data_IF_485188726989
#
_entry.id   IF_485188726989
#
_cell.length_a   1.000
_cell.length_b   1.000
_cell.length_c   1.000
_cell.angle_alpha   90.00
_cell.angle_beta   90.00
_cell.angle_gamma   90.00
#
_symmetry.space_group_name_H-M   'P 1'
#
loop_
_entity.id
_entity.type
_entity.pdbx_description
1 polymer ?
#
# COMPACT_ATOMS: atom_id res chain seq x y z
N UNK A 1 -2.48 -10.13 22.73
CA UNK A 1 -1.91 -8.98 22.07
C UNK A 1 -2.24 -7.53 22.78
N UNK A 2 -1.60 -7.24 22.64
CA UNK A 2 -1.89 -5.68 23.58
C UNK A 2 -2.24 -4.67 22.40
N UNK A 3 -2.99 -3.83 22.91
CA UNK A 3 -3.50 -2.55 21.90
C UNK A 3 -2.11 -1.77 21.29
N UNK A 4 -1.29 -1.55 21.88
CA UNK A 4 0.33 -0.97 21.91
C UNK A 4 1.33 -2.10 20.70
N UNK A 5 0.71 -3.38 20.48
CA UNK A 5 1.27 -4.60 19.80
C UNK A 5 0.68 -4.52 18.37
N UNK A 6 -0.40 -4.15 18.41
CA UNK A 6 -1.49 -4.12 17.13
C UNK A 6 -1.24 -3.16 16.34
N UNK A 7 -0.85 -1.70 17.15
CA UNK A 7 -0.74 -0.36 16.12
C UNK A 7 0.34 -0.66 16.01
N UNK A 8 1.70 -0.87 16.35
CA UNK A 8 2.84 -1.01 15.78
C UNK A 8 3.14 -2.41 14.97
N UNK A 9 2.54 -3.32 14.85
CA UNK A 9 2.44 -4.30 13.39
C UNK A 9 1.76 -3.96 12.55
N UNK A 10 0.61 -2.61 12.52
CA UNK A 10 -0.05 -2.46 11.56
C UNK A 10 0.73 -1.37 10.68
N UNK A 11 0.90 -0.21 11.67
CA UNK A 11 2.69 0.55 11.29
C UNK A 11 3.38 -0.15 10.27
N UNK A 12 3.98 -1.20 10.28
CA UNK A 12 5.32 -1.73 10.55
C UNK A 12 4.85 -2.53 8.61
N UNK A 13 3.51 -2.74 8.48
CA UNK A 13 2.57 -3.32 7.85
C UNK A 13 2.56 -2.10 6.81
N UNK A 14 2.30 -1.15 6.73
CA UNK A 14 2.11 0.08 6.32
C UNK A 14 3.49 0.59 5.71
N UNK A 15 4.37 0.47 6.38
CA UNK A 15 5.68 0.81 5.57
C UNK A 15 6.17 -0.47 4.52
N UNK A 16 6.20 -1.58 5.19
CA UNK A 16 6.18 -2.46 3.97
C UNK A 16 5.46 -2.38 2.96
N UNK A 17 4.11 -2.14 2.80
CA UNK A 17 3.40 -2.14 1.77
C UNK A 17 3.41 -0.61 0.87
N UNK A 18 4.30 0.93 1.74
CA UNK A 18 5.04 1.29 1.35
C UNK A 18 5.99 1.38 0.00
N UNK A 19 6.78 0.34 0.79
CA UNK A 19 8.02 -0.16 -0.01
C UNK A 19 7.86 -1.27 -1.05
N UNK A 20 6.96 -1.72 -0.96
CA UNK A 20 6.65 -3.16 -2.01
C UNK A 20 6.07 -2.12 -3.29
N UNK A 21 4.94 -1.16 -2.90
CA UNK A 21 4.63 -0.19 -3.31
C UNK A 21 5.50 0.70 -4.49
N UNK A 22 6.66 1.61 -4.31
CA UNK A 22 7.34 2.01 -4.50
C UNK A 22 8.72 1.43 -5.28
N UNK A 23 8.94 0.22 -5.02
CA UNK A 23 9.82 -0.97 -5.75
C UNK A 23 9.03 -1.43 -6.99
N UNK A 24 7.61 -1.66 -6.57
CA UNK A 24 6.68 -1.77 -8.04
C UNK A 24 6.36 -1.44 -8.97
N UNK A 25 6.29 0.02 -8.19
CA UNK A 25 6.50 1.42 -9.59
C UNK A 25 7.49 1.59 -10.05
N UNK A 26 8.64 1.07 -9.76
CA UNK A 26 9.64 1.56 -10.44
C UNK A 26 10.13 0.81 -11.07
N UNK A 27 9.73 -0.75 -10.96
CA UNK A 27 9.92 -1.47 -11.71
C UNK A 27 8.80 -1.99 -13.11
N UNK A 28 8.04 -1.38 -12.82
CA UNK A 28 6.86 -1.23 -14.12
C UNK A 28 6.10 -2.70 -13.76
N UNK A 29 6.08 -3.20 -13.00
CA UNK A 29 5.95 -5.04 -13.09
C UNK A 29 4.51 -5.54 -12.37
N UNK A 30 3.88 -5.68 -13.21
CA UNK A 30 2.16 -5.71 -13.04
C UNK A 30 2.72 -6.75 -11.75
N UNK A 31 2.83 -7.96 -11.68
CA UNK A 31 3.06 -8.73 -10.71
C UNK A 31 3.81 -8.19 -9.26
N UNK A 32 4.21 -7.68 -9.23
CA UNK A 32 5.16 -6.94 -7.92
C UNK A 32 3.64 -5.62 -7.56
N UNK A 33 3.27 -5.22 -8.57
CA UNK A 33 1.92 -4.32 -8.08
C UNK A 33 1.04 -4.51 -7.29
N UNK A 34 0.24 -5.97 -8.06
CA UNK A 34 -0.44 -6.96 -7.37
C UNK A 34 0.20 -7.31 -5.84
N UNK A 35 1.20 -7.78 -5.85
CA UNK A 35 1.49 -8.03 -4.48
C UNK A 35 1.61 -7.26 -3.69
N UNK A 36 1.88 -5.74 -3.61
CA UNK A 36 2.15 -4.54 -3.37
C UNK A 36 0.64 -4.19 -3.04
N UNK A 37 -0.43 -4.32 -3.96
CA UNK A 37 -2.01 -4.37 -3.60
C UNK A 37 -2.58 -4.92 -2.84
N UNK A 38 -2.11 -5.74 -2.43
CA UNK A 38 -2.48 -6.96 -1.61
C UNK A 38 -1.56 -6.56 -0.21
N UNK A 39 -0.66 -6.33 0.58
CA UNK A 39 0.13 -5.87 1.21
C UNK A 39 -0.36 -4.64 1.73
N UNK A 40 -1.10 -3.62 0.55
CA UNK A 40 -1.29 -2.71 1.09
C UNK A 40 -2.97 -2.42 1.70
N UNK A 41 -3.78 -3.42 1.33
CA UNK A 41 -4.95 -3.78 1.62
C UNK A 41 -4.87 -4.21 3.14
N UNK A 42 -4.07 -5.24 3.25
CA UNK A 42 -4.08 -5.97 4.57
C UNK A 42 -3.69 -4.61 5.60
N UNK A 43 -2.79 -4.16 5.34
CA UNK A 43 -2.14 -2.87 6.54
C UNK A 43 -3.21 -2.15 6.38
N UNK A 44 -4.20 -1.59 5.82
CA UNK A 44 -5.20 -0.50 5.23
C UNK A 44 -6.19 -1.33 6.40
N UNK A 45 -6.31 -2.76 6.74
CA UNK A 45 -7.21 -2.96 7.32
C UNK A 45 -6.72 -3.42 8.37
N UNK A 46 -5.54 -3.48 8.97
CA UNK A 46 -4.59 -3.58 10.13
C UNK A 46 -5.29 -2.27 10.68
N UNK A 47 -4.34 -1.59 10.03
CA UNK A 47 -4.85 0.04 10.78
C UNK A 47 -5.77 0.71 11.39
N UNK A 48 -7.32 0.02 10.18
CA UNK A 48 -8.57 0.18 10.82
C UNK A 48 -8.67 -0.34 12.03
N UNK A 49 -8.56 -1.32 11.99
CA UNK A 49 -8.58 -2.19 13.59
C UNK A 49 -7.93 -1.93 14.79
N UNK A 50 -6.78 -1.76 14.11
CA UNK A 50 -6.01 -0.94 15.29
C UNK A 50 -6.44 0.62 15.69
N UNK A 51 -7.23 1.26 14.81
CA UNK A 51 -7.93 2.55 15.07
C UNK A 51 -8.91 2.25 15.94
N UNK A 52 -10.33 1.22 15.40
CA UNK A 52 -11.17 0.94 16.82
C UNK A 52 -10.98 0.48 17.17
N UNK A 53 -9.65 -0.52 17.83
CA UNK A 53 -9.74 -0.87 19.21
C UNK A 53 -9.15 -0.13 20.24
N UNK A 54 -7.96 1.43 19.23
CA UNK A 54 -7.41 2.09 20.14
C UNK A 54 -8.78 3.14 20.87
N UNK A 55 -9.54 3.64 19.80
CA UNK A 55 -10.57 3.93 20.12
C UNK A 55 -10.26 5.43 21.42
N UNK A 56 -10.75 5.78 22.69
CA UNK A 56 -10.83 6.51 23.38
C UNK A 56 -9.54 6.65 24.54
N UNK A 57 -8.56 5.11 24.52
CA UNK A 57 -8.12 5.24 25.26
C UNK A 57 -6.02 5.04 24.55
N UNK A 58 -6.38 5.33 23.46
CA UNK A 58 -5.13 5.92 22.36
C UNK A 58 -4.40 7.34 22.85
N UNK A 59 -3.27 6.81 23.41
CA UNK A 59 -2.62 8.66 23.69
C UNK A 59 -2.30 9.24 22.14
N UNK A 60 -2.33 10.36 22.80
CA UNK A 60 -2.24 11.54 21.49
C UNK A 60 -0.81 10.47 20.64
N UNK A 61 -0.20 10.73 20.53
CA UNK A 61 1.04 10.13 20.09
C UNK A 61 0.49 8.37 19.21
N UNK A 62 -0.25 7.72 19.62
CA UNK A 62 -0.52 6.43 18.97
C UNK A 62 -0.92 7.42 18.12
N UNK A 63 -2.41 7.70 18.25
CA UNK A 63 -3.45 8.11 17.25
C UNK A 63 -2.30 8.91 16.00
N UNK A 64 -1.33 9.98 16.34
CA UNK A 64 -0.36 10.44 15.45
C UNK A 64 0.27 9.48 14.52
N UNK A 65 0.60 8.60 14.93
CA UNK A 65 1.27 7.50 14.28
C UNK A 65 0.26 6.59 13.42
N UNK A 66 -0.51 6.60 13.75
CA UNK A 66 -1.51 5.59 13.03
C UNK A 66 -2.47 6.65 11.92
N UNK A 67 -2.40 7.76 12.41
CA UNK A 67 -3.16 8.85 11.24
C UNK A 67 -1.98 9.18 10.35
N UNK A 68 -0.57 9.03 10.85
CA UNK A 68 0.60 9.24 9.63
C UNK A 68 0.31 8.10 8.62
N UNK A 69 0.46 6.78 9.02
CA UNK A 69 0.50 5.55 8.49
C UNK A 69 -0.64 5.23 7.43
N UNK A 70 -2.17 5.93 7.85
CA UNK A 70 -2.85 6.03 7.36
C UNK A 70 -3.26 6.96 6.07
N UNK A 71 -2.36 7.52 6.00
CA UNK A 71 -2.10 8.67 4.87
C UNK A 71 -1.06 8.27 3.56
N UNK A 72 0.10 7.62 4.50
CA UNK A 72 0.66 7.33 3.57
C UNK A 72 0.36 5.99 2.51
N UNK A 73 -0.67 4.96 3.31
CA UNK A 73 -1.14 4.30 2.59
C UNK A 73 -2.33 4.68 2.07
N UNK A 74 -3.00 5.75 2.05
CA UNK A 74 -3.49 6.29 1.22
C UNK A 74 -3.13 7.07 -0.35
N UNK A 75 -1.67 7.18 -0.14
CA UNK A 75 -0.62 8.23 -0.79
C UNK A 75 -0.31 6.99 -2.27
N UNK A 76 0.28 5.32 -1.35
CA UNK A 76 0.53 4.27 -1.73
C UNK A 76 -0.32 3.74 -2.75
N UNK A 77 -1.60 4.13 -2.62
CA UNK A 77 -2.98 3.37 -2.92
C UNK A 77 -3.33 3.85 -4.29
N UNK A 78 -2.84 5.03 -4.59
CA UNK A 78 -2.94 6.14 -5.63
C UNK A 78 -1.88 5.94 -6.24
N UNK A 79 -0.56 6.04 -6.00
CA UNK A 79 0.48 5.16 -6.52
C UNK A 79 0.46 4.24 -7.47
N UNK A 80 -0.54 3.43 -6.87
CA UNK A 80 -0.52 1.96 -7.11
C UNK A 80 -1.62 1.89 -8.37
N UNK A 81 -2.33 2.51 -8.52
CA UNK A 81 -3.36 2.99 -9.32
C UNK A 81 -2.92 3.63 -10.34
N UNK A 82 -2.10 4.43 -10.67
CA UNK A 82 -1.26 4.95 -11.40
C UNK A 82 -0.18 3.91 -12.17
N UNK A 83 0.45 3.29 -11.85
CA UNK A 83 1.53 1.86 -12.09
C UNK A 83 1.20 1.22 -12.95
N UNK A 84 -0.38 0.65 -12.16
CA UNK A 84 -1.38 -0.03 -13.04
C UNK A 84 -1.78 0.13 -14.02
N UNK A 85 -2.23 1.14 -14.70
CA UNK A 85 -2.44 2.33 -15.73
C UNK A 85 -1.34 2.25 -16.74
N UNK A 86 0.22 2.33 -15.86
CA UNK A 86 0.79 2.76 -16.95
C UNK A 86 1.14 1.64 -17.36
N UNK A 87 1.50 0.34 -16.61
CA UNK A 87 1.90 -1.34 -16.98
C UNK A 87 0.83 -1.43 -17.94
N UNK A 88 -0.46 -1.61 -17.89
CA UNK A 88 -1.33 -1.83 -18.88
C UNK A 88 -0.87 -1.56 -20.30
N UNK A 89 -0.57 0.06 -19.72
CA UNK A 89 -0.37 0.73 -21.66
C UNK A 89 1.09 0.16 -22.32
N UNK A 90 1.92 -0.64 -21.40
CA UNK A 90 3.17 -0.75 -21.90
C UNK A 90 3.42 -2.50 -22.40
N UNK A 91 2.63 -2.82 -21.86
CA UNK A 91 2.17 -4.11 -22.78
C UNK A 91 1.14 -4.52 -23.92
N UNK A 92 0.34 -3.47 -24.14
CA UNK A 92 -0.11 -2.69 -25.02
C UNK A 92 0.37 -2.81 -26.26
N UNK A 93 1.07 -1.84 -26.31
CA UNK A 93 2.19 -1.18 -27.31
C UNK A 93 2.94 -2.07 -27.88
N UNK A 94 3.62 -3.01 -27.23
CA UNK A 94 4.58 -3.86 -27.43
C UNK A 94 4.03 -4.84 -28.16
N UNK A 95 2.74 -5.25 -27.81
CA UNK A 95 1.89 -6.24 -29.02
C UNK A 95 1.50 -5.90 -30.59
N UNK A 96 1.61 -4.24 -30.84
CA UNK A 96 1.36 -4.03 -32.03
C UNK A 96 2.27 -3.20 -32.91
N UNK A 97 3.44 -3.02 -32.40
CA UNK A 97 4.73 -3.01 -32.94
C UNK A 97 5.31 -4.36 -34.01
N UNK A 98 4.52 -5.68 -33.29
CA UNK A 98 4.93 -7.02 -34.35
C UNK A 98 4.45 -7.93 -35.38
N UNK A 99 3.04 -6.75 -35.36
CA UNK A 99 1.71 -7.33 -36.48
C UNK A 99 1.88 -7.03 -38.18
N UNK A 100 2.83 -5.69 -38.39
CA UNK A 100 3.76 -5.31 -39.54
C UNK A 100 5.17 -5.57 -39.92
N UNK A 101 4.84 -7.02 -40.60
CA UNK A 101 6.39 -7.39 -41.21
C UNK A 101 5.35 -8.58 -42.76
#
# INVERSE_FOLDING_TARGET
MTQQQQMQQAIQSAQQAQQAVQQAQASANPQQLQQAQQQLQQAQQQIQQAQQQAGAQANAQQQQQLQQAQQQLQQAQQQIQQAQATAQVQQSSAQQQNGYQ
#
